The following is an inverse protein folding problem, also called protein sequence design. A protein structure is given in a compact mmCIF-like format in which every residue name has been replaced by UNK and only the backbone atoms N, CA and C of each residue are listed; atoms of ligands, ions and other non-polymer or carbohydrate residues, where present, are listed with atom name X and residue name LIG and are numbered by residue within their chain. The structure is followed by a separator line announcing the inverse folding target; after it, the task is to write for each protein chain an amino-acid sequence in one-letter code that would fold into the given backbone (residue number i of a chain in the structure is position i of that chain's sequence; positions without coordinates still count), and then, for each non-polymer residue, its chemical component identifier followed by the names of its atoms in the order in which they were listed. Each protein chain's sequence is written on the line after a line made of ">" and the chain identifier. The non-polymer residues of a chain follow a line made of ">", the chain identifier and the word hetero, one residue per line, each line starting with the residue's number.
data_IF_867473801975
#
_entry.id   IF_867473801975
#
_cell.length_a   1.000
_cell.length_b   1.000
_cell.length_c   1.000
_cell.angle_alpha   90.00
_cell.angle_beta   90.00
_cell.angle_gamma   90.00
#
_symmetry.space_group_name_H-M   'P 1'
#
loop_
_entity.id
_entity.type
_entity.pdbx_description
1 polymer ?
#
# COMPACT_ATOMS: atom_id res chain seq x y z
N UNK A 1 -17.62 3.45 -4.01
CA UNK A 1 -18.71 3.61 -3.23
C UNK A 1 -19.74 4.82 -3.67
N UNK A 2 -21.13 4.41 -3.82
CA UNK A 2 -21.94 5.49 -4.19
C UNK A 2 -21.70 6.48 -2.78
N UNK A 3 -21.39 8.13 -2.98
CA UNK A 3 -21.78 8.55 -1.72
C UNK A 3 -23.05 9.34 -1.29
N UNK A 4 -24.19 8.83 -2.35
CA UNK A 4 -25.41 8.88 -1.88
C UNK A 4 -25.58 8.32 -0.29
N UNK A 5 -25.10 7.32 -0.51
CA UNK A 5 -25.85 6.28 0.51
C UNK A 5 -25.09 6.98 2.10
N UNK A 6 -26.64 6.95 2.91
CA UNK A 6 -26.20 7.18 4.43
C UNK A 6 -25.63 6.00 5.45
N UNK A 7 -24.04 6.22 4.59
CA UNK A 7 -23.72 4.81 5.50
C UNK A 7 -22.03 5.68 6.58
N UNK A 8 -22.29 5.33 7.72
CA UNK A 8 -20.81 5.69 8.25
C UNK A 8 -19.67 4.30 7.88
N UNK A 9 -18.22 4.71 8.67
CA UNK A 9 -17.70 4.03 8.12
C UNK A 9 -17.66 2.35 9.21
N UNK A 10 -18.56 2.85 10.36
CA UNK A 10 -18.67 1.54 11.02
C UNK A 10 -19.56 0.51 10.69
N UNK A 11 -20.54 1.14 9.85
CA UNK A 11 -21.20 0.48 8.84
C UNK A 11 -20.86 -0.15 8.15
N UNK A 12 -20.25 0.54 7.35
CA UNK A 12 -19.16 0.07 5.96
C UNK A 12 -18.42 -1.19 6.56
N UNK A 13 -17.18 -1.24 7.43
CA UNK A 13 -16.63 -2.23 8.04
C UNK A 13 -17.35 -3.10 8.18
N UNK A 14 -18.57 -3.05 9.42
CA UNK A 14 -19.64 -4.19 9.63
C UNK A 14 -20.02 -4.83 8.55
N UNK A 15 -20.06 -4.81 7.04
CA UNK A 15 -20.25 -5.44 5.85
C UNK A 15 -19.25 -6.45 5.33
N UNK A 16 -18.18 -6.89 5.76
CA UNK A 16 -17.30 -7.35 6.11
C UNK A 16 -17.99 -8.99 6.26
N UNK A 17 -17.85 -9.84 5.36
CA UNK A 17 -18.22 -11.15 5.09
C UNK A 17 -17.41 -11.85 6.52
N UNK A 18 -16.24 -11.90 6.98
CA UNK A 18 -15.80 -12.71 7.88
C UNK A 18 -15.40 -11.99 8.92
N UNK A 19 -16.26 -10.91 9.46
CA UNK A 19 -15.62 -9.91 11.05
C UNK A 19 -15.83 -10.85 12.06
N UNK A 20 -14.82 -10.88 12.76
CA UNK A 20 -14.44 -10.96 13.74
C UNK A 20 -13.68 -9.81 14.41
N UNK A 21 -14.39 -10.07 16.49
CA UNK A 21 -13.49 -8.78 16.66
C UNK A 21 -11.88 -8.13 16.80
N UNK A 22 -11.09 -9.13 16.09
CA UNK A 22 -9.75 -9.10 16.15
C UNK A 22 -9.66 -8.37 14.56
N UNK A 23 -10.17 -8.77 13.70
CA UNK A 23 -10.41 -8.08 12.49
C UNK A 23 -10.64 -6.64 12.89
N UNK A 24 -11.88 -6.69 13.55
CA UNK A 24 -12.40 -5.22 13.86
C UNK A 24 -11.16 -4.47 14.33
N UNK A 25 -10.81 -4.66 15.49
CA UNK A 25 -9.62 -4.12 16.04
C UNK A 25 -8.53 -3.59 15.05
N UNK A 26 -7.82 -4.66 14.34
CA UNK A 26 -6.67 -3.99 13.22
C UNK A 26 -7.35 -3.13 12.19
N UNK A 27 -8.72 -3.25 12.35
CA UNK A 27 -9.38 -1.90 11.49
C UNK A 27 -9.23 -0.62 11.62
N UNK A 28 -9.70 -0.78 13.15
CA UNK A 28 -9.03 0.48 13.88
C UNK A 28 -7.89 1.03 14.49
N UNK A 29 -7.02 0.46 14.22
CA UNK A 29 -5.65 0.58 14.07
C UNK A 29 -5.36 1.03 12.81
N UNK A 30 -5.77 0.51 11.59
CA UNK A 30 -5.13 1.24 10.29
C UNK A 30 -5.92 3.06 10.34
N UNK A 31 -7.12 3.16 11.15
CA UNK A 31 -7.84 4.20 10.69
C UNK A 31 -7.29 5.52 11.57
N UNK A 32 -6.62 4.90 12.58
CA UNK A 32 -5.93 6.39 13.75
C UNK A 32 -6.18 6.92 13.94
N UNK A 33 -7.76 6.79 14.22
CA UNK A 33 -8.95 7.82 14.78
C UNK A 33 -10.22 6.79 14.89
N UNK A 34 -10.55 6.83 16.48
CA UNK A 34 -11.46 6.51 16.64
C UNK A 34 -12.89 7.29 16.12
N UNK A 35 -12.64 8.73 15.89
CA UNK A 35 -13.57 9.61 15.67
C UNK A 35 -14.03 9.13 14.32
N UNK A 36 -13.30 8.77 13.40
CA UNK A 36 -13.46 8.36 12.15
C UNK A 36 -14.89 7.24 11.87
N UNK A 37 -14.96 6.40 12.60
CA UNK A 37 -15.71 5.38 12.61
C UNK A 37 -17.37 5.87 12.61
N UNK A 38 -17.75 7.07 13.33
CA UNK A 38 -19.04 8.14 13.33
C UNK A 38 -18.95 8.47 11.99
N UNK A 39 -18.24 8.80 11.25
CA UNK A 39 -18.07 9.67 10.39
C UNK A 39 -19.19 9.25 9.13
N UNK A 40 -19.58 9.80 8.00
CA UNK A 40 -19.89 9.42 6.74
C UNK A 40 -19.00 9.81 5.88
N UNK A 41 -19.25 7.99 5.30
CA UNK A 41 -18.57 7.78 3.95
C UNK A 41 -18.23 9.09 2.86
N UNK A 42 -19.13 9.59 2.76
CA UNK A 42 -19.22 10.71 1.72
C UNK A 42 -18.46 11.60 2.11
N UNK A 43 -17.95 12.20 3.45
CA UNK A 43 -17.15 13.63 3.93
C UNK A 43 -16.12 12.64 4.11
N UNK A 44 -15.88 11.90 3.61
CA UNK A 44 -14.13 11.76 4.23
C UNK A 44 -13.37 11.84 3.15
N UNK A 45 -11.97 12.47 3.76
CA UNK A 45 -10.93 13.20 2.54
C UNK A 45 -10.52 11.48 1.76
N UNK A 46 -9.32 11.98 0.75
CA UNK A 46 -9.02 10.79 0.22
C UNK A 46 -8.32 9.50 0.83
N UNK A 47 -7.42 10.27 1.67
CA UNK A 47 -6.52 9.60 2.04
C UNK A 47 -7.75 9.01 3.77
N UNK A 48 -8.25 9.02 4.30
CA UNK A 48 -9.40 8.34 4.85
C UNK A 48 -10.05 7.66 4.37
N UNK A 49 -10.55 7.85 3.40
CA UNK A 49 -11.36 6.86 2.46
C UNK A 49 -10.80 5.45 2.05
N UNK A 50 -9.10 5.59 1.55
CA UNK A 50 -8.47 4.69 1.69
C UNK A 50 -7.80 4.37 2.57
N UNK A 51 -8.16 4.57 3.81
CA UNK A 51 -7.52 4.09 5.21
C UNK A 51 -8.63 2.75 5.58
N UNK A 52 -9.95 3.59 5.67
CA UNK A 52 -11.11 2.87 5.74
C UNK A 52 -11.47 1.97 4.68
N UNK A 53 -11.00 1.81 3.18
CA UNK A 53 -10.84 0.25 2.41
C UNK A 53 -9.85 -0.58 2.97
N UNK A 54 -8.67 -0.11 2.93
CA UNK A 54 -7.49 -0.76 3.02
C UNK A 54 -8.15 -1.92 4.55
N UNK A 55 -8.54 -1.02 5.77
CA UNK A 55 -8.97 -1.53 7.08
C UNK A 55 -10.40 -2.47 6.91
N UNK A 56 -11.07 -2.74 5.78
CA UNK A 56 -12.31 -3.19 5.27
C UNK A 56 -11.66 -4.98 4.68
N UNK A 57 -10.75 -4.48 3.76
CA UNK A 57 -10.16 -5.49 3.02
C UNK A 57 -9.58 -6.36 4.37
N UNK A 58 -8.36 -5.64 5.56
CA UNK A 58 -8.05 -6.95 6.43
C UNK A 58 -8.96 -7.37 7.04
N UNK A 59 -10.35 -6.65 7.51
CA UNK A 59 -11.46 -7.81 8.45
C UNK A 59 -10.87 -8.95 7.87
N UNK A 60 -11.10 -9.69 7.10
CA UNK A 60 -10.93 -10.81 6.15
C UNK A 60 -9.61 -11.60 6.62
N UNK A 61 -8.85 -11.26 7.22
CA UNK A 61 -7.51 -11.77 7.34
C UNK A 61 -7.14 -12.11 5.98
N UNK A 62 -6.58 -11.60 4.88
CA UNK A 62 -6.49 -12.02 4.02
C UNK A 62 -5.14 -12.64 3.53
N UNK A 63 -4.40 -13.57 2.76
CA UNK A 63 -3.37 -14.35 2.54
C UNK A 63 -2.73 -13.79 2.17
N UNK A 64 -3.69 -12.50 0.82
CA UNK A 64 -3.38 -11.87 -0.45
C UNK A 64 -3.88 -10.47 -0.12
N UNK A 65 -3.37 -9.39 -0.45
CA UNK A 65 -3.78 -8.10 -0.16
C UNK A 65 -3.51 -7.51 -2.20
N UNK A 66 -4.48 -7.19 -2.75
CA UNK A 66 -4.47 -6.63 -4.04
C UNK A 66 -4.50 -5.31 -3.40
N UNK A 67 -3.80 -4.19 -4.29
CA UNK A 67 -4.28 -2.95 -4.53
C UNK A 67 -3.54 -2.26 -6.32
N UNK A 68 -5.14 -1.77 -6.27
CA UNK A 68 -4.83 -1.02 -7.42
C UNK A 68 -5.07 0.38 -7.36
N UNK A 69 -3.75 1.36 -7.72
CA UNK A 69 -3.42 2.68 -7.77
C UNK A 69 -4.41 3.26 -6.78
N UNK A 70 -3.37 2.88 -5.10
CA UNK A 70 -4.76 2.94 -3.98
C UNK A 70 -3.89 4.45 -3.46
N UNK A 71 -3.22 4.80 -3.76
CA UNK A 71 -2.62 6.27 -3.91
C UNK A 71 -3.17 7.21 -4.71
N UNK A 72 -4.20 7.16 -5.51
CA UNK A 72 -4.62 7.50 -6.19
C UNK A 72 -5.23 9.17 -5.87
N UNK A 73 -5.29 10.36 -5.68
CA UNK A 73 -5.68 11.15 -5.02
C UNK A 73 -5.52 11.52 -3.59
N UNK A 74 -3.99 10.99 -3.13
CA UNK A 74 -3.65 11.32 -2.37
C UNK A 74 -2.13 12.40 -2.59
N UNK A 75 -2.15 13.44 -1.52
CA UNK A 75 -0.58 14.17 -1.68
C UNK A 75 0.69 13.35 -1.47
N UNK A 76 1.60 13.85 -1.76
CA UNK A 76 2.87 13.01 -1.01
C UNK A 76 3.26 12.47 -0.06
N UNK A 77 2.79 13.21 1.29
CA UNK A 77 2.93 12.99 2.61
C UNK A 77 1.93 11.80 2.63
N UNK A 78 0.76 12.22 2.04
CA UNK A 78 -0.55 10.57 2.54
C UNK A 78 0.27 9.69 1.42
N UNK A 79 0.48 9.63 0.44
CA UNK A 79 1.25 8.34 -0.02
C UNK A 79 2.06 7.74 0.80
N UNK A 80 3.19 8.73 1.36
CA UNK A 80 4.45 7.78 1.69
C UNK A 80 3.80 7.31 3.54
N UNK A 81 2.98 8.04 4.30
CA UNK A 81 1.78 7.14 5.12
C UNK A 81 1.35 6.34 5.12
N UNK A 82 0.65 6.26 3.74
CA UNK A 82 0.11 4.76 3.12
C UNK A 82 0.72 3.54 3.27
N UNK A 83 1.90 4.13 2.39
CA UNK A 83 3.12 3.16 2.00
C UNK A 83 3.67 2.34 2.80
N UNK A 84 3.97 3.37 4.16
CA UNK A 84 4.26 3.07 5.47
C UNK A 84 3.74 1.98 6.48
N UNK A 85 2.05 1.99 6.12
CA UNK A 85 0.97 1.58 6.80
C UNK A 85 0.99 0.29 6.17
N UNK A 86 1.04 -0.17 4.42
CA UNK A 86 1.00 -1.34 4.05
C UNK A 86 2.69 -2.24 4.20
N UNK A 87 3.29 -1.65 4.27
CA UNK A 87 4.64 -1.78 5.45
C UNK A 87 4.60 -3.31 6.53
N UNK A 88 3.75 -1.81 7.68
CA UNK A 88 3.73 -2.34 9.18
C UNK A 88 2.76 -3.50 8.29
N UNK A 89 1.66 -3.56 7.77
CA UNK A 89 0.50 -4.60 7.67
C UNK A 89 1.45 -5.88 7.23
N UNK A 90 2.23 -5.96 6.38
CA UNK A 90 3.06 -6.77 5.59
C UNK A 90 3.90 -7.45 7.26
N UNK A 91 4.18 -6.63 7.81
CA UNK A 91 5.28 -7.14 8.54
C UNK A 91 4.53 -8.02 9.79
N UNK A 92 3.23 -7.41 10.09
CA UNK A 92 2.55 -7.84 11.53
C UNK A 92 1.41 -8.91 11.13
N UNK A 93 1.51 -9.25 9.55
CA UNK A 93 0.38 -10.23 9.64
C UNK A 93 0.72 -11.12 8.37
N UNK A 94 1.80 -11.00 8.27
CA UNK A 94 2.95 -12.01 6.81
C UNK A 94 1.73 -12.01 5.43
N UNK A 95 0.61 -10.91 5.31
CA UNK A 95 0.18 -11.32 4.04
C UNK A 95 1.02 -10.81 2.66
N UNK A 96 1.11 -11.73 1.56
CA UNK A 96 1.50 -11.31 0.39
C UNK A 96 0.96 -9.75 0.03
N UNK A 97 1.19 -9.09 -0.70
CA UNK A 97 1.11 -7.52 -0.98
C UNK A 97 1.34 -7.48 -3.18
N UNK A 98 0.26 -7.61 -3.03
CA UNK A 98 0.17 -6.81 -4.68
C UNK A 98 -0.41 -5.98 -5.32
N UNK A 99 0.72 -4.75 -5.59
CA UNK A 99 0.11 -3.42 -5.97
C UNK A 99 0.71 -3.08 -7.02
N UNK A 100 -0.65 -2.53 -7.51
CA UNK A 100 -0.36 -2.03 -9.20
C UNK A 100 0.02 -0.17 -8.95
N UNK A 101 0.77 0.36 -9.27
CA UNK A 101 0.92 1.88 -9.35
C UNK A 101 2.07 2.24 -10.45
N UNK A 102 1.78 3.60 -10.89
CA UNK A 102 2.70 4.15 -11.62
C UNK A 102 3.96 4.84 -11.29
N UNK A 103 3.63 4.66 -9.95
CA UNK A 103 4.64 5.59 -9.06
C UNK A 103 5.73 4.95 -9.09
N UNK A 104 6.95 5.10 -10.03
CA UNK A 104 8.15 4.27 -9.83
C UNK A 104 9.00 4.24 -8.97
N UNK A 105 8.80 5.66 -8.31
CA UNK A 105 9.55 5.56 -7.13
C UNK A 105 9.32 4.42 -5.90
N UNK A 106 8.45 4.76 -5.48
CA UNK A 106 7.59 3.97 -4.84
C UNK A 106 7.74 2.53 -5.19
N UNK A 107 6.98 2.32 -6.24
CA UNK A 107 7.59 1.14 -6.91
C UNK A 107 9.28 0.15 -6.14
N UNK A 108 9.85 0.91 -6.70
CA UNK A 108 11.41 0.87 -6.35
C UNK A 108 11.70 0.18 -5.25
N UNK A 109 11.42 1.21 -4.31
CA UNK A 109 11.56 1.39 -2.73
C UNK A 109 11.16 0.54 -1.86
N UNK A 110 9.84 0.31 -2.51
CA UNK A 110 8.62 -0.13 -1.46
C UNK A 110 8.65 -2.08 -1.65
N UNK A 111 8.79 -2.28 -2.66
CA UNK A 111 9.05 -3.95 -3.39
C UNK A 111 10.03 -4.84 -3.52
N UNK A 112 9.76 -5.54 -2.57
CA UNK A 112 10.70 -6.71 -3.30
C UNK A 112 10.89 -7.25 -4.42
N UNK A 113 9.67 -7.27 -5.47
CA UNK A 113 9.90 -7.80 -6.58
C UNK A 113 9.26 -7.19 -7.24
N UNK A 114 9.35 -6.46 -8.81
CA UNK A 114 8.84 -5.68 -9.70
C UNK A 114 8.27 -6.29 -10.97
N UNK A 115 7.02 -6.07 -11.21
CA UNK A 115 6.85 -7.09 -12.92
C UNK A 115 6.67 -5.53 -13.19
N UNK A 116 6.98 -5.76 -14.91
CA UNK A 116 6.65 -4.48 -16.04
C UNK A 116 5.62 -4.95 -17.07
N UNK A 117 4.62 -4.01 -17.18
CA UNK A 117 3.71 -4.31 -18.24
C UNK A 117 3.42 -3.60 -19.00
N UNK A 118 3.27 -3.93 -20.29
CA UNK A 118 3.13 -3.41 -21.01
C UNK A 118 2.63 -4.24 -22.45
N UNK A 119 1.09 -4.53 -22.46
CA UNK A 119 0.72 -5.59 -22.87
C UNK A 119 1.31 -7.10 -23.17
N UNK A 120 2.58 -6.76 -22.70
CA UNK A 120 3.28 -8.20 -22.27
C UNK A 120 4.29 -8.02 -21.16
N UNK A 121 4.76 -9.09 -20.36
CA UNK A 121 5.85 -8.79 -19.13
C UNK A 121 7.37 -8.45 -19.97
N UNK A 122 7.33 -7.19 -19.63
CA UNK A 122 8.69 -6.79 -20.43
C UNK A 122 10.01 -6.92 -19.65
N UNK A 123 10.14 -7.05 -18.28
CA UNK A 123 10.68 -7.25 -17.05
C UNK A 123 10.02 -7.47 -16.13
N UNK A 124 10.70 -8.47 -15.61
CA UNK A 124 10.85 -8.67 -14.03
C UNK A 124 11.85 -9.18 -13.04
N UNK A 125 11.64 -8.94 -11.56
CA UNK A 125 12.60 -8.79 -10.92
C UNK A 125 13.01 -8.54 -9.75
N UNK A 126 13.86 -8.14 -8.84
CA UNK A 126 14.46 -7.78 -7.78
C UNK A 126 14.56 -6.29 -8.19
N UNK A 127 14.26 -4.77 -7.21
CA UNK A 127 13.76 -3.48 -8.13
C UNK A 127 15.26 -3.45 -8.81
N UNK A 128 16.44 -3.43 -8.26
CA UNK A 128 17.80 -2.96 -8.55
C UNK A 128 18.02 -3.59 -10.00
N UNK A 129 17.84 -4.89 -10.15
CA UNK A 129 17.94 -5.95 -11.55
C UNK A 129 17.14 -5.56 -12.30
N UNK A 130 15.74 -4.83 -12.12
CA UNK A 130 14.67 -4.36 -12.62
C UNK A 130 15.33 -3.00 -13.47
N UNK A 131 15.82 -1.82 -12.70
CA UNK A 131 16.41 -0.88 -12.75
C UNK A 131 17.53 -0.80 -14.31
N UNK A 132 18.09 -1.39 -13.65
CA UNK A 132 19.74 -1.48 -14.49
C UNK A 132 19.25 -2.69 -16.05
N UNK A 133 17.80 -2.59 -16.20
CA UNK A 133 17.39 -3.40 -17.45
C UNK A 133 17.77 -2.69 -18.47
N UNK A 134 17.98 -2.84 -20.03
CA UNK A 134 18.05 -2.18 -21.18
C UNK A 134 15.88 -2.11 -21.03
N UNK A 135 14.95 -3.38 -21.16
CA UNK A 135 13.70 -2.94 -21.50
C UNK A 135 13.12 -2.07 -20.02
N UNK A 136 13.35 -1.75 -18.96
CA UNK A 136 13.26 -0.77 -17.91
C UNK A 136 13.52 0.51 -18.55
N UNK A 137 14.88 0.60 -19.16
CA UNK A 137 15.22 1.68 -19.74
C UNK A 137 14.39 2.14 -21.12
N UNK A 138 14.01 1.25 -21.57
CA UNK A 138 13.45 1.80 -22.99
C UNK A 138 12.48 1.91 -22.87
N UNK A 139 11.50 1.29 -21.84
CA UNK A 139 9.95 1.71 -21.44
C UNK A 139 9.64 3.40 -20.50
N UNK A 140 10.92 3.50 -19.95
CA UNK A 140 10.87 5.04 -18.97
C UNK A 140 11.71 5.79 -18.76
N UNK A 141 12.81 5.56 -19.95
CA UNK A 141 13.34 6.28 -20.42
C UNK A 141 15.03 6.46 -19.63
N UNK A 142 16.12 7.38 -19.71
CA UNK A 142 17.08 7.26 -18.81
C UNK A 142 16.97 8.08 -17.85
N UNK A 143 15.91 9.08 -17.83
CA UNK A 143 15.82 9.95 -16.44
C UNK A 143 15.83 9.14 -15.26
N UNK A 144 15.80 8.23 -14.61
CA UNK A 144 15.43 7.40 -13.31
C UNK A 144 16.81 7.11 -12.79
N UNK A 145 18.01 7.50 -13.58
CA UNK A 145 19.25 7.13 -12.83
C UNK A 145 19.16 7.87 -11.55
N UNK A 146 18.98 9.05 -11.30
CA UNK A 146 18.65 10.05 -10.29
C UNK A 146 18.10 9.81 -8.96
N UNK A 147 16.69 9.28 -9.35
CA UNK A 147 15.63 8.49 -8.29
C UNK A 147 16.29 7.21 -7.67
N UNK A 148 16.91 6.79 -8.02
CA UNK A 148 17.69 5.30 -7.16
C UNK A 148 18.37 5.49 -5.87
N UNK A 149 19.37 6.77 -6.15
CA UNK A 149 20.27 7.27 -5.13
C UNK A 149 19.77 7.83 -3.78
N UNK A 150 18.79 7.75 -3.46
CA UNK A 150 17.88 8.50 -2.32
C UNK A 150 17.54 8.05 -1.28
N UNK A 151 17.84 6.57 -1.51
CA UNK A 151 17.46 5.16 -0.08
C UNK A 151 18.59 4.43 -0.02
N UNK A 152 19.52 4.51 0.66
CA UNK A 152 20.15 3.60 1.20
C UNK A 152 19.51 3.63 2.91
N UNK A 153 18.56 2.69 3.24
CA UNK A 153 18.48 2.05 4.76
C UNK A 153 19.26 1.62 4.94
N UNK A 154 20.44 1.60 6.03
CA UNK A 154 21.49 1.14 6.56
C UNK A 154 20.67 0.15 7.20
N UNK A 155 20.14 -1.01 7.32
CA UNK A 155 20.20 -1.92 8.11
C UNK A 155 21.35 -2.41 8.51
N UNK A 156 22.22 -2.08 9.20
CA UNK A 156 23.20 -2.85 10.06
C UNK A 156 22.97 -3.43 11.12
N UNK A 157 22.99 -4.67 11.23
CA UNK A 157 22.79 -5.46 12.28
C UNK A 157 24.05 -5.77 12.93
N UNK A 158 24.44 -4.72 13.67
CA UNK A 158 25.47 -4.84 14.86
C UNK A 158 25.68 -6.13 15.67
N UNK A 159 25.79 -7.11 15.17
CA UNK A 159 25.58 -8.32 16.49
C UNK A 159 26.90 -8.20 17.45
N UNK A 160 26.48 -7.83 18.23
CA UNK A 160 27.27 -7.85 19.65
C UNK A 160 27.11 -9.00 20.01
N UNK A 161 28.69 -10.09 19.58
CA UNK A 161 29.46 -10.76 20.07
C UNK A 161 29.99 -10.77 21.20
N UNK A 162 30.37 -11.00 22.40
CA UNK A 162 30.95 -11.59 23.10
C UNK A 162 30.62 -11.87 24.65
#
# INVERSE_FOLDING_TARGET
>A
IDRSLPLTVERFLKLAKNRNDQGFLRAQQILDSDDLLSSQISNLSAGQLQRVLLGHALMNEPDVLLLDEATRGLDQPGSAAFYKKIEEIRETTGCAILMISHDLHVVMSASNRVICLNGHICCQGEPKSVAASPEYASMFGSKVEGTLALYHHNHSHEGKGA
#
